data_IF_758986847297
#
_entry.id   IF_758986847297
#
_cell.length_a   1.000
_cell.length_b   1.000
_cell.length_c   1.000
_cell.angle_alpha   90.00
_cell.angle_beta   90.00
_cell.angle_gamma   90.00
#
_symmetry.space_group_name_H-M   'P 1'
#
loop_
_entity.id
_entity.type
_entity.pdbx_description
1 polymer ?
#
# COMPACT_ATOMS: atom_id res chain seq x y z
N UNK A 1 -2.37 -9.86 7.45
CA UNK A 1 -3.26 -9.21 7.33
C UNK A 1 -2.37 -8.15 8.03
N UNK A 2 -2.80 -7.07 7.60
CA UNK A 2 -2.14 -5.79 8.41
C UNK A 2 -2.98 -4.88 8.37
N UNK A 3 -2.56 -3.24 9.08
CA UNK A 3 -3.71 -2.83 9.01
C UNK A 3 -3.40 -1.50 8.67
N UNK A 4 -2.25 -1.04 7.90
CA UNK A 4 -1.20 0.12 7.21
C UNK A 4 -0.95 0.88 8.37
N UNK A 5 -0.20 0.52 9.45
CA UNK A 5 0.01 1.39 10.64
C UNK A 5 1.78 0.84 10.87
N UNK A 6 2.74 1.77 10.50
CA UNK A 6 3.80 1.13 10.39
C UNK A 6 4.68 1.39 11.75
N UNK A 7 4.84 0.27 12.39
CA UNK A 7 5.70 0.17 13.43
C UNK A 7 7.24 0.33 13.21
N UNK A 8 8.03 0.53 12.31
CA UNK A 8 9.21 0.55 12.23
C UNK A 8 9.91 0.97 10.87
N UNK A 9 10.79 1.96 10.94
CA UNK A 9 11.53 2.31 9.96
C UNK A 9 13.22 0.88 9.28
N UNK A 10 12.67 0.24 8.81
CA UNK A 10 13.99 -0.96 8.39
C UNK A 10 14.88 -0.32 7.56
N UNK A 11 15.68 -1.02 7.55
CA UNK A 11 17.42 0.02 6.25
C UNK A 11 17.97 -1.93 5.67
N UNK A 12 17.85 -1.67 4.51
CA UNK A 12 17.86 -2.75 3.91
C UNK A 12 19.46 -3.08 3.55
N UNK A 13 19.88 -4.17 4.19
CA UNK A 13 21.61 -4.65 3.99
C UNK A 13 21.60 -5.30 2.53
N UNK A 14 20.81 -5.46 2.60
CA UNK A 14 21.60 -6.59 0.93
C UNK A 14 20.21 -7.16 0.13
N UNK A 15 20.13 -7.15 -1.02
CA UNK A 15 18.87 -7.35 -2.41
C UNK A 15 18.96 -8.99 -2.43
N UNK A 16 20.06 -9.88 -2.85
CA UNK A 16 20.81 -10.26 -3.23
C UNK A 16 21.86 -11.52 -2.11
N UNK A 17 21.65 -12.65 -1.96
CA UNK A 17 20.75 -13.49 -2.79
C UNK A 17 19.32 -13.56 -2.11
N UNK A 18 19.03 -12.91 -0.83
CA UNK A 18 17.67 -12.47 -0.47
C UNK A 18 17.95 -11.24 -0.07
N UNK A 19 16.47 -10.08 0.07
CA UNK A 19 15.98 -9.20 0.51
C UNK A 19 16.68 -9.60 2.10
N UNK A 20 17.69 -8.50 2.34
CA UNK A 20 17.98 -8.25 4.10
C UNK A 20 17.91 -7.22 4.45
N UNK A 21 16.59 -7.31 5.83
CA UNK A 21 16.27 -6.02 6.14
C UNK A 21 16.79 -5.83 7.69
N UNK A 22 17.46 -4.84 8.04
CA UNK A 22 17.93 -4.37 9.93
C UNK A 22 16.94 -3.64 10.11
N UNK A 23 16.22 -4.25 11.37
CA UNK A 23 15.26 -3.60 12.15
C UNK A 23 15.37 -3.83 13.47
N UNK A 24 14.53 -3.97 14.55
CA UNK A 24 14.53 -4.44 15.74
C UNK A 24 13.15 -4.28 16.31
N UNK A 25 12.33 -3.77 16.33
CA UNK A 25 10.77 -3.76 16.97
C UNK A 25 10.12 -4.67 16.32
N UNK A 26 9.83 -5.34 15.29
CA UNK A 26 9.26 -5.78 14.47
C UNK A 26 9.70 -7.25 14.94
N UNK A 27 10.80 -7.41 15.36
CA UNK A 27 11.63 -9.05 15.33
C UNK A 27 11.00 -9.10 16.90
N UNK A 28 10.79 -8.37 17.80
CA UNK A 28 10.56 -9.25 19.33
C UNK A 28 9.41 -10.15 19.38
N UNK A 29 8.83 -10.32 18.50
CA UNK A 29 7.63 -11.54 18.34
C UNK A 29 7.93 -12.05 17.21
N UNK A 30 8.44 -11.81 16.23
CA UNK A 30 8.80 -12.53 15.27
C UNK A 30 9.18 -14.05 15.18
N UNK A 31 8.15 -14.97 14.25
CA UNK A 31 9.06 -16.57 14.28
C UNK A 31 9.33 -16.63 12.85
N UNK A 32 10.01 -17.43 12.74
CA UNK A 32 10.65 -18.07 11.25
C UNK A 32 9.35 -18.70 10.56
N UNK A 33 9.74 -18.06 9.13
CA UNK A 33 7.99 -18.30 8.67
C UNK A 33 6.84 -17.03 8.72
N UNK A 34 6.90 -16.28 9.25
CA UNK A 34 5.89 -15.08 10.18
C UNK A 34 5.68 -13.96 9.13
N UNK A 35 4.84 -13.67 8.77
CA UNK A 35 4.39 -12.50 7.64
C UNK A 35 5.00 -11.43 7.97
N UNK A 36 5.47 -10.53 7.00
CA UNK A 36 5.66 -9.87 7.26
C UNK A 36 5.70 -8.32 6.55
N UNK A 37 5.73 -7.27 6.65
CA UNK A 37 4.96 -5.73 5.65
C UNK A 37 5.89 -5.58 5.03
N UNK A 38 7.15 -5.15 4.39
CA UNK A 38 7.87 -4.64 3.84
C UNK A 38 7.52 -3.68 2.75
N UNK A 39 7.40 -2.10 3.24
CA UNK A 39 6.94 -1.34 1.87
C UNK A 39 5.19 -1.54 1.68
N UNK A 40 4.32 -2.03 2.53
CA UNK A 40 3.51 -2.73 2.17
C UNK A 40 3.01 -4.05 1.61
N UNK A 41 4.52 -4.66 1.05
CA UNK A 41 4.46 -6.13 0.50
C UNK A 41 4.60 -7.29 1.28
N UNK A 42 3.56 -8.01 1.30
CA UNK A 42 3.58 -9.31 2.19
C UNK A 42 4.57 -10.45 2.17
N UNK A 43 5.60 -10.32 2.09
CA UNK A 43 6.75 -11.32 2.69
C UNK A 43 6.96 -12.58 4.17
N UNK A 44 7.29 -13.40 3.52
CA UNK A 44 7.87 -14.50 4.69
C UNK A 44 9.20 -14.04 5.06
N UNK A 45 9.40 -13.73 6.24
CA UNK A 45 10.49 -13.62 7.38
C UNK A 45 11.13 -15.29 7.19
N UNK A 46 12.25 -15.35 7.03
CA UNK A 46 13.38 -16.61 7.05
C UNK A 46 14.69 -15.78 7.77
N UNK A 47 15.58 -16.89 8.17
CA UNK A 47 17.06 -16.14 8.41
C UNK A 47 16.93 -15.48 9.45
N UNK A 48 15.94 -15.08 10.65
CA UNK A 48 16.06 -14.55 11.56
C UNK A 48 17.31 -14.55 11.99
N UNK A 49 18.02 -12.92 12.34
CA UNK A 49 18.99 -12.35 13.61
C UNK A 49 18.50 -11.50 14.59
N UNK A 50 19.55 -11.39 15.82
CA UNK A 50 19.36 -10.60 16.59
C UNK A 50 18.41 -9.27 16.04
N UNK A 51 19.13 -8.50 14.74
CA UNK A 51 19.00 -7.35 14.58
C UNK A 51 18.54 -7.21 12.68
N UNK A 52 18.20 -8.36 12.23
CA UNK A 52 17.58 -8.50 11.15
C UNK A 52 16.61 -9.55 10.68
N UNK A 53 15.98 -9.73 9.74
CA UNK A 53 15.14 -11.10 9.21
C UNK A 53 15.96 -10.83 7.25
N UNK A 54 15.55 -11.86 6.93
CA UNK A 54 15.60 -11.52 5.42
C UNK A 54 14.45 -12.76 4.97
N UNK A 55 14.38 -12.41 3.49
CA UNK A 55 12.83 -12.65 2.44
C UNK A 55 13.27 -13.34 1.11
N UNK A 56 12.80 -14.50 0.44
CA UNK A 56 12.85 -14.46 -0.88
C UNK A 56 12.01 -13.49 -1.48
N UNK A 57 12.02 -12.88 -2.83
CA UNK A 57 11.47 -12.07 -3.75
C UNK A 57 11.21 -13.04 -4.92
N UNK A 58 9.88 -13.42 -5.26
CA UNK A 58 9.43 -13.97 -6.16
C UNK A 58 9.68 -12.82 -7.38
N UNK A 59 9.81 -13.46 -8.43
CA UNK A 59 9.57 -12.54 -10.11
C UNK A 59 8.63 -11.69 -9.92
N UNK A 60 7.68 -12.13 -9.62
CA UNK A 60 6.18 -11.16 -9.65
C UNK A 60 6.39 -10.10 -8.51
N UNK A 61 6.72 -10.56 -8.12
CA UNK A 61 7.02 -9.48 -6.24
C UNK A 61 7.89 -8.17 -6.91
N UNK A 62 8.95 -8.49 -7.50
CA UNK A 62 9.80 -7.67 -7.80
C UNK A 62 9.48 -6.56 -9.49
N UNK A 63 8.37 -7.62 -10.25
CA UNK A 63 8.21 -6.67 -10.83
C UNK A 63 6.79 -5.66 -11.15
N UNK A 64 5.72 -6.12 -9.52
CA UNK A 64 4.64 -5.47 -9.36
C UNK A 64 5.06 -4.17 -8.25
N UNK A 65 5.92 -4.50 -7.72
CA UNK A 65 6.56 -3.81 -6.65
C UNK A 65 7.63 -2.31 -6.57
N UNK A 66 7.85 -1.68 -5.78
CA UNK A 66 9.08 -1.14 -5.85
C UNK A 66 10.09 -1.64 -5.41
N UNK A 67 10.08 -3.02 -4.21
CA UNK A 67 11.48 -3.61 -3.85
C UNK A 67 12.63 -4.06 -4.95
N UNK A 68 12.33 -4.32 -6.46
CA UNK A 68 13.01 -4.07 -7.16
C UNK A 68 14.15 -3.23 -7.39
N UNK A 69 14.21 -2.23 -6.93
CA UNK A 69 14.92 -0.60 -6.95
C UNK A 69 15.56 -0.41 -5.73
N UNK A 70 15.00 -1.09 -4.95
CA UNK A 70 15.43 -0.90 -3.34
C UNK A 70 17.04 -1.42 -3.34
N UNK A 71 18.31 -0.81 -2.52
CA UNK A 71 19.49 -1.06 -2.73
C UNK A 71 19.98 -1.20 -1.27
N UNK A 72 21.35 -1.38 -0.65
CA UNK A 72 21.37 -1.38 0.27
C UNK A 72 21.65 0.18 0.96
N UNK A 73 21.21 0.26 2.45
CA UNK A 73 20.94 1.63 2.67
C UNK A 73 19.22 1.86 2.88
N UNK A 74 19.14 1.81 1.53
CA UNK A 74 17.19 1.73 1.65
C UNK A 74 16.44 1.53 2.68
N UNK A 75 15.56 2.85 3.08
CA UNK A 75 14.40 2.67 4.10
C UNK A 75 13.61 1.93 3.67
N UNK A 76 12.99 1.29 4.48
CA UNK A 76 11.75 0.30 4.74
C UNK A 76 10.52 0.55 5.66
N UNK A 77 9.60 0.80 5.37
CA UNK A 77 8.31 0.52 5.79
C UNK A 77 8.40 -0.97 6.69
N UNK A 78 7.84 -1.15 8.00
CA UNK A 78 7.65 -2.54 8.40
C UNK A 78 6.76 -2.36 9.30
N UNK A 79 6.00 -3.63 9.07
CA UNK A 79 4.62 -3.43 10.19
C UNK A 79 4.53 -5.11 10.36
N UNK A 80 4.24 -5.62 11.31
CA UNK A 80 3.85 -7.15 11.74
C UNK A 80 2.54 -7.30 11.09
N UNK A 81 1.69 -8.64 11.02
CA UNK A 81 0.54 -8.99 10.92
C UNK A 81 -0.32 -8.73 12.29
N UNK A 82 -1.60 -8.06 11.95
CA UNK A 82 -2.69 -7.40 13.05
C UNK A 82 -2.59 -9.00 13.44
N UNK A 83 -2.50 -8.36 15.31
CA UNK A 83 -2.68 -9.82 16.34
C UNK A 83 -3.90 -10.03 16.76
N UNK A 84 -4.69 -10.90 16.97
CA UNK A 84 -6.03 -11.50 17.13
C UNK A 84 -6.36 -9.95 18.06
N UNK A 85 -5.55 -9.83 19.21
CA UNK A 85 -5.82 -8.99 20.20
C UNK A 85 -5.68 -7.67 19.51
N UNK A 86 -5.32 -7.37 19.11
CA UNK A 86 -4.93 -5.99 17.76
C UNK A 86 -5.73 -4.80 17.80
N UNK A 87 -5.41 -3.67 17.42
CA UNK A 87 -6.85 -3.02 16.99
C UNK A 87 -6.90 -2.58 15.98
N UNK A 88 -7.40 -2.38 14.64
CA UNK A 88 -7.38 -1.95 13.01
C UNK A 88 -7.24 -0.70 13.02
N UNK A 89 -6.09 -0.22 13.18
CA UNK A 89 -5.91 1.68 13.30
C UNK A 89 -5.98 2.52 11.99
N UNK A 90 -5.74 1.17 11.23
CA UNK A 90 -6.14 2.07 9.62
C UNK A 90 -7.55 1.23 8.52
N UNK A 91 -7.03 0.59 7.77
CA UNK A 91 -7.91 -0.63 7.17
C UNK A 91 -7.41 -1.82 7.15
N UNK A 92 -7.98 -2.64 6.26
CA UNK A 92 -7.94 -4.00 6.07
C UNK A 92 -6.66 -4.01 4.79
N UNK A 93 -5.38 -3.68 4.85
CA UNK A 93 -4.49 -3.81 4.23
C UNK A 93 -3.63 -5.42 4.53
N UNK A 94 -3.96 -5.57 2.81
CA UNK A 94 -3.40 -7.46 2.93
C UNK A 94 -1.96 -8.19 2.50
N UNK A 95 -1.41 -6.44 2.29
CA UNK A 95 0.24 -6.84 1.95
C UNK A 95 0.46 -6.64 0.01
N UNK A 96 -1.07 -6.89 -0.54
CA UNK A 96 -1.02 -7.08 -2.16
C UNK A 96 -1.14 -6.38 -2.75
N UNK A 97 0.27 -5.88 -3.04
CA UNK A 97 0.29 -4.96 -3.98
C UNK A 97 -0.46 -4.36 -5.09
N UNK A 98 -1.38 -4.01 -5.61
CA UNK A 98 -1.83 -4.02 -6.74
C UNK A 98 -0.77 -3.59 -8.05
N UNK A 99 0.02 -2.12 -8.18
CA UNK A 99 1.02 -1.47 -8.71
C UNK A 99 1.32 -0.93 -8.13
N UNK A 100 2.44 -0.16 -8.84
CA UNK A 100 3.20 1.41 -8.17
C UNK A 100 3.06 2.87 -8.83
N UNK A 101 2.71 3.65 -8.09
CA UNK A 101 2.29 4.81 -8.52
C UNK A 101 3.45 5.70 -8.45
N UNK A 102 3.63 7.05 -8.96
CA UNK A 102 4.97 7.76 -9.47
C UNK A 102 4.82 8.85 -8.12
N UNK A 103 5.75 8.99 -7.14
CA UNK A 103 5.81 10.19 -6.57
C UNK A 103 5.79 11.43 -6.91
N UNK A 104 5.17 12.34 -7.38
CA UNK A 104 5.31 13.96 -7.87
C UNK A 104 5.16 14.93 -6.90
N UNK A 105 4.88 14.90 -5.99
CA UNK A 105 5.07 15.73 -5.10
C UNK A 105 4.83 15.82 -3.94
N UNK A 106 5.46 16.49 -2.67
CA UNK A 106 5.27 16.58 -1.23
C UNK A 106 5.35 18.29 -0.86
N UNK A 107 4.57 18.89 -0.91
CA UNK A 107 4.23 20.08 -0.45
C UNK A 107 3.71 20.23 1.02
N UNK A 108 4.37 21.61 1.78
CA UNK A 108 3.91 22.16 3.09
C UNK A 108 2.72 22.35 2.69
N UNK A 109 1.68 22.62 3.35
CA UNK A 109 0.20 23.22 3.35
C UNK A 109 -0.08 24.38 4.16
N UNK A 110 0.59 24.57 5.41
CA UNK A 110 0.83 25.43 5.86
C UNK A 110 0.71 24.78 7.13
N UNK A 111 1.19 25.50 8.47
CA UNK A 111 1.36 24.26 10.08
C UNK A 111 2.45 23.50 9.76
N UNK A 112 1.78 22.32 10.27
CA UNK A 112 3.40 20.99 10.09
C UNK A 112 2.82 19.65 9.07
N UNK A 113 1.67 20.22 8.51
CA UNK A 113 1.02 18.96 7.64
C UNK A 113 1.54 19.14 5.76
N UNK A 114 1.44 18.40 5.27
CA UNK A 114 1.71 17.95 3.89
C UNK A 114 0.86 17.21 3.16
N UNK A 115 0.83 17.94 2.03
CA UNK A 115 0.18 17.51 0.58
C UNK A 115 0.78 16.62 -0.31
N UNK A 116 0.71 15.29 -0.21
CA UNK A 116 1.63 14.46 -1.04
C UNK A 116 0.67 14.10 -2.33
N UNK A 117 0.95 14.12 -3.37
CA UNK A 117 0.64 14.12 -4.90
C UNK A 117 1.58 12.28 -5.69
N UNK A 118 0.58 11.75 -6.07
CA UNK A 118 1.35 10.63 -6.87
C UNK A 118 0.23 10.79 -7.59
N UNK A 119 0.84 9.99 -8.87
CA UNK A 119 0.35 9.85 -10.15
C UNK A 119 0.15 7.89 -10.41
N UNK A 120 -1.47 7.69 -10.75
CA UNK A 120 -2.09 6.21 -10.72
C UNK A 120 -2.10 5.69 -11.91
N UNK A 121 -1.31 4.54 -11.76
CA UNK A 121 -1.87 3.87 -13.17
C UNK A 121 -3.66 3.38 -13.52
N UNK A 122 -3.87 3.65 -14.37
CA UNK A 122 -5.33 4.11 -15.16
C UNK A 122 -6.07 3.22 -14.21
N UNK A 123 -5.31 1.74 -14.64
CA UNK A 123 -6.30 0.31 -13.81
C UNK A 123 -6.66 0.41 -12.51
N UNK A 124 -5.46 1.17 -11.85
CA UNK A 124 -6.45 1.32 -10.36
C UNK A 124 -7.54 2.66 -9.99
N UNK A 125 -7.64 3.43 -10.98
CA UNK A 125 -8.52 4.72 -10.66
C UNK A 125 -10.12 3.96 -10.59
N UNK A 126 -10.27 2.92 -10.56
CA UNK A 126 -11.52 2.01 -10.46
C UNK A 126 -11.94 2.13 -8.75
N UNK A 127 -11.21 1.72 -8.05
CA UNK A 127 -10.92 1.27 -6.73
C UNK A 127 -10.66 2.07 -5.76
N UNK A 128 -10.04 3.13 -6.49
CA UNK A 128 -10.11 4.77 -5.89
C UNK A 128 -10.84 5.46 -5.59
N UNK A 129 -11.63 5.62 -4.29
CA UNK A 129 -12.64 6.93 -3.61
C UNK A 129 -12.25 7.49 -3.44
N UNK A 130 -12.83 9.33 -3.36
CA UNK A 130 -12.67 10.33 -2.91
C UNK A 130 -13.37 10.18 -1.20
N UNK A 131 -12.54 9.96 -0.09
CA UNK A 131 -12.08 9.67 1.26
C UNK A 131 -12.47 8.04 1.53
N UNK A 132 -11.78 7.58 0.64
CA UNK A 132 -12.11 6.30 0.80
C UNK A 132 -10.63 5.72 1.33
N UNK A 133 -10.10 4.83 1.32
CA UNK A 133 -8.45 4.22 2.52
C UNK A 133 -7.77 3.89 0.84
N UNK A 134 -6.34 3.86 0.92
CA UNK A 134 -5.77 3.57 0.26
C UNK A 134 -4.14 3.50 1.04
N UNK A 135 -3.26 2.53 0.74
CA UNK A 135 -2.25 1.96 1.35
C UNK A 135 -1.22 2.67 0.35
N UNK A 136 -0.30 3.52 0.76
CA UNK A 136 0.91 3.80 0.30
C UNK A 136 2.29 3.47 1.05
N UNK A 137 3.13 2.91 0.20
CA UNK A 137 4.11 1.60 0.48
C UNK A 137 3.84 1.02 2.29
N UNK A 138 2.82 0.19 1.92
CA UNK A 138 2.07 0.30 3.60
C UNK A 138 0.98 0.87 4.62
N UNK A 139 1.56 2.82 3.97
CA UNK A 139 0.85 3.55 4.99
C UNK A 139 -0.58 3.59 4.65
N UNK A 140 -1.70 3.08 5.38
CA UNK A 140 -2.80 3.84 5.37
C UNK A 140 -3.42 4.87 5.57
N UNK A 141 -3.56 5.80 4.68
CA UNK A 141 -4.18 7.04 4.47
C UNK A 141 -5.17 7.03 3.53
N UNK A 142 -6.31 8.52 3.95
CA UNK A 142 -7.41 8.70 3.53
C UNK A 142 -7.38 9.69 2.31
N UNK A 143 -7.56 9.44 0.88
CA UNK A 143 -7.98 10.07 -0.17
C UNK A 143 -8.69 11.38 -0.28
N UNK A 144 -7.79 12.28 -0.18
CA UNK A 144 -8.53 13.80 -0.37
C UNK A 144 -8.65 14.51 -1.52
N UNK A 145 -8.24 13.75 -2.67
CA UNK A 145 -8.45 14.50 -3.92
C UNK A 145 -8.30 13.17 -5.12
N UNK A 146 -8.84 13.23 -5.93
CA UNK A 146 -8.57 12.17 -7.45
C UNK A 146 -8.79 13.44 -8.27
N UNK A 147 -7.53 13.55 -9.71
CA UNK A 147 -7.81 14.56 -10.41
C UNK A 147 -7.46 14.09 -11.33
N UNK A 148 -7.98 14.14 -12.80
CA UNK A 148 -6.55 14.07 -13.72
C UNK A 148 -5.63 12.68 -13.99
N UNK A 149 -5.59 11.35 -12.96
CA UNK A 149 -5.15 10.35 -12.74
C UNK A 149 -4.23 10.26 -11.91
N UNK A 150 -4.18 11.48 -10.91
CA UNK A 150 -3.81 12.41 -9.52
C UNK A 150 -4.40 11.62 -8.15
N UNK A 151 -3.47 11.07 -7.48
CA UNK A 151 -4.00 10.92 -5.78
C UNK A 151 -3.55 11.70 -5.04
N UNK A 152 -4.54 12.26 -4.07
CA UNK A 152 -3.56 13.27 -3.23
C UNK A 152 -4.07 13.17 -1.84
N UNK A 153 -3.09 12.89 -1.07
CA UNK A 153 -3.73 12.77 0.29
C UNK A 153 -2.79 14.08 1.43
N UNK A 154 -3.38 14.04 2.87
CA UNK A 154 -2.56 14.83 3.47
C UNK A 154 -1.67 13.92 4.21
N UNK A 155 -0.37 14.11 4.51
CA UNK A 155 0.39 13.66 5.89
C UNK A 155 0.83 14.19 7.10
N UNK A 156 0.32 13.74 8.07
CA UNK A 156 0.57 14.51 9.57
C UNK A 156 2.42 14.58 9.53
N UNK A 157 2.87 15.46 10.58
CA UNK A 157 4.16 15.23 11.55
C UNK A 157 4.16 13.95 11.39
N UNK A 158 3.31 12.91 12.33
CA UNK A 158 4.12 11.65 12.55
C UNK A 158 4.12 10.77 11.52
N UNK A 159 3.57 11.02 10.45
CA UNK A 159 3.68 10.32 9.78
C UNK A 159 5.00 10.40 8.47
N UNK A 160 4.79 11.66 8.57
CA UNK A 160 6.02 12.26 7.92
C UNK A 160 7.56 11.76 8.70
N UNK A 161 7.59 11.68 9.80
CA UNK A 161 8.92 11.38 10.63
C UNK A 161 8.91 9.83 10.29
N UNK A 162 8.16 8.82 10.70
CA UNK A 162 8.14 7.65 10.91
C UNK A 162 7.67 6.58 9.55
N UNK A 163 7.50 7.25 8.37
CA UNK A 163 7.31 6.49 7.53
C UNK A 163 8.52 6.68 6.21
N UNK A 164 8.92 6.08 4.90
CA UNK A 164 9.93 6.72 4.07
C UNK A 164 8.88 7.34 3.10
N UNK A 165 7.72 8.16 3.31
CA UNK A 165 6.84 9.25 2.64
C UNK A 165 7.92 10.51 2.41
N UNK A 166 8.16 11.19 3.69
CA UNK A 166 8.76 12.27 4.16
C UNK A 166 10.43 12.54 3.05
N UNK A 167 10.81 11.24 2.41
CA UNK A 167 12.20 10.66 1.82
C UNK A 167 12.20 10.44 0.22
N UNK A 168 10.70 11.06 -0.17
CA UNK A 168 10.94 10.57 -1.75
C UNK A 168 10.97 11.75 -2.53
N UNK A 169 11.37 11.66 -3.79
CA UNK A 169 11.68 12.76 -4.73
C UNK A 169 11.03 12.27 -5.64
N UNK A 170 10.39 13.68 -6.47
CA UNK A 170 9.39 13.35 -7.85
C UNK A 170 10.01 11.80 -8.47
N UNK A 171 9.50 11.62 -9.31
CA UNK A 171 9.88 10.09 -9.97
C UNK A 171 10.04 8.79 -9.47
N UNK A 172 9.97 9.04 -8.33
CA UNK A 172 10.23 7.77 -7.44
C UNK A 172 8.96 6.61 -7.13
N UNK A 173 8.82 5.33 -7.39
CA UNK A 173 7.70 4.31 -7.60
C UNK A 173 7.41 4.58 -5.96
N UNK A 174 6.28 4.25 -5.71
CA UNK A 174 5.57 4.10 -4.44
C UNK A 174 4.91 2.61 -4.34
N UNK A 175 4.71 1.88 -3.89
CA UNK A 175 3.96 0.71 -4.06
C UNK A 175 2.01 1.07 -3.60
N UNK A 176 1.32 0.55 -3.94
CA UNK A 176 -0.05 1.04 -4.09
C UNK A 176 -0.78 -0.26 -3.87
N UNK A 177 -1.74 -0.23 -2.68
CA UNK A 177 -2.58 -1.37 -2.23
C UNK A 177 -4.48 -0.42 -1.79
N UNK A 178 -5.15 -0.59 -3.39
CA UNK A 178 -6.17 -0.18 -2.85
C UNK A 178 -7.13 -1.43 -2.11
N UNK A 179 -7.93 -0.51 -1.24
CA UNK A 179 -9.05 -1.09 -0.05
C UNK A 179 -9.65 -2.53 -0.81
N UNK A 180 -9.52 -3.59 -0.42
CA UNK A 180 -9.92 -5.32 -0.78
C UNK A 180 -11.94 -4.82 -0.94
N UNK A 181 -12.11 -3.73 0.21
CA UNK A 181 -13.50 -3.83 0.16
C UNK A 181 -13.90 -3.16 -1.91
N UNK A 182 -13.02 -1.80 -2.15
CA UNK A 182 -13.55 -1.93 -3.38
C UNK A 182 -13.12 -2.61 -4.19
N UNK A 183 -12.47 -3.42 -4.27
CA UNK A 183 -12.10 -4.53 -5.44
C UNK A 183 -13.75 -5.50 -5.43
N UNK A 184 -13.93 -5.79 -4.47
CA UNK A 184 -15.00 -7.00 -4.15
C UNK A 184 -16.24 -6.10 -4.75
N UNK A 185 -16.60 -4.45 -4.34
CA UNK A 185 -17.64 -4.03 -4.75
C UNK A 185 -17.42 -4.24 -6.33
N UNK A 186 -16.49 -3.38 -6.94
CA UNK A 186 -16.11 -3.51 -8.37
C UNK A 186 -16.40 -4.03 -8.85
N UNK A 187 -16.14 -5.95 -9.28
CA UNK A 187 -16.30 -7.10 -9.65
C UNK A 187 -17.82 -7.71 -9.27
N UNK A 188 -18.77 -6.92 -7.93
CA UNK A 188 -19.81 -7.59 -7.85
C UNK A 188 -20.29 -6.68 -8.71
N UNK A 189 -19.91 -5.29 -8.72
CA UNK A 189 -21.20 -4.53 -10.47
C UNK A 189 -21.47 -4.76 -11.72
N UNK A 190 -19.56 -5.35 -11.89
CA UNK A 190 -19.46 -5.67 -13.22
C UNK A 190 -20.04 -6.71 -13.50
N UNK A 191 -20.52 -7.92 -12.74
CA UNK A 191 -21.44 -8.73 -13.17
C UNK A 191 -23.40 -8.59 -13.13
N UNK A 192 -23.28 -7.50 -12.41
CA UNK A 192 -24.69 -7.32 -12.56
C UNK A 192 -25.48 -6.73 -13.36
N UNK A 193 -24.85 -6.54 -15.04
CA UNK A 193 -25.00 -5.91 -16.12
C UNK A 193 -26.14 -4.87 -15.72
N UNK A 194 -25.42 -3.55 -15.07
CA UNK A 194 -26.24 -2.35 -14.64
C UNK A 194 -26.09 -1.82 -15.88
N UNK A 195 -25.35 -2.20 -16.96
CA UNK A 195 -25.05 -0.98 -18.37
C UNK A 195 -26.40 -1.62 -19.20
N UNK A 196 -27.31 -2.30 -19.20
CA UNK A 196 -28.10 -2.22 -19.81
C UNK A 196 -29.54 -0.83 -19.75
N UNK A 197 -29.65 -0.40 -20.51
CA UNK A 197 -30.53 0.83 -20.80
C UNK A 197 -31.79 0.00 -20.59
N UNK A 198 -32.49 1.29 -19.47
CA UNK A 198 -34.02 0.60 -19.97
C UNK A 198 -34.47 0.71 -21.13
N UNK A 199 -34.86 0.43 -22.03
CA UNK A 199 -35.45 0.49 -23.21
C UNK A 199 -37.20 -0.24 -23.14
N UNK A 200 -37.98 0.74 -23.87
CA UNK A 200 -39.40 0.17 -23.52
C UNK A 200 -39.67 -0.88 -24.44
N UNK A 201 -38.84 -1.66 -25.05
CA UNK A 201 -39.28 -3.00 -25.21
C UNK A 201 -38.90 -4.27 -23.99
N UNK A 202 -37.83 -3.25 -23.44
CA UNK A 202 -37.33 -4.46 -22.07
C UNK A 202 -38.84 -3.92 -20.63
N UNK A 203 -39.26 -3.07 -21.04
CA UNK A 203 -40.31 -2.62 -19.86
C UNK A 203 -42.01 -3.39 -20.20
N UNK A 204 -42.03 -3.51 -22.01
CA UNK A 204 -43.08 -4.15 -22.02
C UNK A 204 -43.21 -5.40 -22.10
N UNK A 205 -41.84 -6.03 -22.28
CA UNK A 205 -41.43 -7.66 -21.80
C UNK A 205 -41.55 -7.82 -20.30
N UNK A 206 -41.85 -6.91 -19.35
CA UNK A 206 -41.93 -7.13 -18.01
C UNK A 206 -43.00 -6.68 -17.56
N UNK A 207 -44.21 -6.13 -18.65
CA UNK A 207 -45.66 -6.42 -18.22
C UNK A 207 -45.72 -4.83 -17.82
N UNK A 208 -44.94 -3.63 -18.58
CA UNK A 208 -45.24 -2.44 -18.27
C UNK A 208 -45.51 -2.01 -19.17
#
# INVERSE_FOLDING_TARGET
>A
MFTGIIEELGTVDSIQPRLRVRCATVLEDMAEGASIAVNGVCLTAVDLKPDSFAADLAPETLRRSNLGALRAGSRVNLERPLSPAGRLGGHIVQGHVDGTGEFLSLEALGGEDWWLRIRVPPELDPFLVYKGSVAIDGVSLTIAALEGGVLSVTIIPHTYRHTTLGGYRPGARVNLECDILAKHVEKLLRKLDVKAPLTVEKLRENGY
#
